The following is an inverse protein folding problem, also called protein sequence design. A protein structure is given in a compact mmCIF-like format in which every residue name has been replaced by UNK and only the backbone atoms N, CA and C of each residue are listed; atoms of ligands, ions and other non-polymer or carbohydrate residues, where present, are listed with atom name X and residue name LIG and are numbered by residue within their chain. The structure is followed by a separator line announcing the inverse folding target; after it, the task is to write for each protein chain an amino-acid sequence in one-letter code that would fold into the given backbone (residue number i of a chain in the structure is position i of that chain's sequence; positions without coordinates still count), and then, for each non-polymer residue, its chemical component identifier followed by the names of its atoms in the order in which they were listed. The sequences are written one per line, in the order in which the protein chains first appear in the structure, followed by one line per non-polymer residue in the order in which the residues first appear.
data_IF_984708879682
#
_entry.id   IF_984708879682
#
_cell.length_a   1.000
_cell.length_b   1.000
_cell.length_c   1.000
_cell.angle_alpha   90.00
_cell.angle_beta   90.00
_cell.angle_gamma   90.00
#
_symmetry.space_group_name_H-M   'P 1'
#
loop_
_entity.id
_entity.type
_entity.pdbx_description
1 polymer ?
#
# COMPACT_ATOMS: atom_id res chain seq x y z
N UNK A 1 -19.88 11.73 1.34
CA UNK A 1 -20.80 12.52 0.31
C UNK A 1 -20.41 11.36 -1.44
N UNK A 2 -21.29 11.23 -2.23
CA UNK A 2 -20.73 10.41 -3.31
C UNK A 2 -20.54 11.71 -4.32
N UNK A 3 -19.75 11.30 -5.43
CA UNK A 3 -19.39 12.24 -6.41
C UNK A 3 -19.13 11.84 -8.11
N UNK A 4 -18.67 12.11 -8.42
CA UNK A 4 -18.49 12.00 -9.85
C UNK A 4 -16.89 13.02 -10.39
N UNK A 5 -15.91 12.46 -10.46
CA UNK A 5 -14.76 13.26 -11.13
C UNK A 5 -14.83 13.38 -12.54
N UNK A 6 -15.47 14.55 -12.84
CA UNK A 6 -15.55 15.76 -13.73
C UNK A 6 -14.29 16.39 -14.11
N UNK A 7 -14.27 16.57 -15.85
CA UNK A 7 -13.16 17.66 -16.85
C UNK A 7 -14.53 18.55 -17.59
N UNK A 8 -13.23 18.97 -17.90
CA UNK A 8 -14.05 19.90 -19.24
C UNK A 8 -14.70 18.84 -20.63
N UNK A 9 -15.37 19.05 -20.91
CA UNK A 9 -16.28 18.07 -21.87
C UNK A 9 -15.34 18.35 -23.34
N UNK A 10 -15.12 17.24 -23.93
CA UNK A 10 -14.41 16.73 -25.29
C UNK A 10 -14.79 17.84 -26.12
N UNK A 11 -15.78 17.87 -26.50
CA UNK A 11 -16.23 19.05 -27.77
C UNK A 11 -15.80 20.48 -27.20
N UNK A 12 -15.65 20.84 -25.93
CA UNK A 12 -15.13 21.89 -25.45
C UNK A 12 -14.06 22.22 -25.54
N UNK A 13 -13.09 21.29 -26.01
CA UNK A 13 -11.51 21.17 -25.31
C UNK A 13 -11.08 21.84 -27.23
N UNK A 14 -10.10 22.20 -26.95
CA UNK A 14 -9.31 22.66 -28.35
C UNK A 14 -8.01 21.11 -28.82
N UNK A 15 -7.48 21.12 -30.19
CA UNK A 15 -6.74 20.00 -30.35
C UNK A 15 -5.65 19.99 -29.43
N UNK A 16 -4.83 20.89 -29.30
CA UNK A 16 -3.89 20.72 -28.49
C UNK A 16 -4.10 20.62 -26.55
N UNK A 17 -5.22 20.74 -25.70
CA UNK A 17 -6.00 20.55 -24.81
C UNK A 17 -6.12 19.00 -24.72
N UNK A 18 -6.62 18.50 -25.62
CA UNK A 18 -7.10 16.95 -25.82
C UNK A 18 -5.92 16.13 -26.15
N UNK A 19 -4.33 16.80 -26.05
CA UNK A 19 -3.04 16.22 -26.72
C UNK A 19 -2.59 15.90 -25.04
N UNK A 20 -2.73 16.91 -24.02
CA UNK A 20 -2.20 16.95 -23.03
C UNK A 20 -3.00 16.34 -21.49
N UNK A 21 -2.35 15.66 -20.31
CA UNK A 21 -3.60 14.95 -19.69
C UNK A 21 -3.83 16.25 -18.53
N UNK A 22 -5.13 16.57 -18.46
CA UNK A 22 -6.01 17.38 -17.54
C UNK A 22 -4.79 17.93 -15.68
N UNK A 23 -4.83 18.78 -15.58
CA UNK A 23 -4.12 19.10 -14.24
C UNK A 23 -5.14 18.96 -13.34
N UNK A 24 -4.74 17.97 -12.01
CA UNK A 24 -5.82 17.98 -10.84
C UNK A 24 -6.40 19.10 -10.35
N UNK A 25 -5.48 20.41 -10.29
CA UNK A 25 -6.51 21.61 -10.18
C UNK A 25 -7.42 21.80 -10.91
N UNK A 26 -8.00 21.23 -12.14
CA UNK A 26 -8.55 22.07 -13.76
C UNK A 26 -9.68 20.17 -13.46
N UNK A 27 -9.41 19.46 -12.45
CA UNK A 27 -10.79 18.39 -11.68
C UNK A 27 -12.13 19.39 -10.97
N UNK A 28 -12.62 18.52 -10.79
CA UNK A 28 -13.86 18.79 -10.57
C UNK A 28 -14.50 17.33 -9.87
N UNK A 29 -15.22 17.66 -8.66
CA UNK A 29 -16.01 16.45 -7.90
C UNK A 29 -17.58 16.93 -8.12
N UNK A 30 -18.53 16.58 -8.68
CA UNK A 30 -20.00 17.24 -8.95
C UNK A 30 -20.56 16.25 -8.34
N UNK A 31 -21.34 16.91 -7.02
CA UNK A 31 -21.94 16.17 -6.44
C UNK A 31 -23.31 16.30 -6.05
N UNK A 32 -23.72 16.54 -7.42
CA UNK A 32 -25.56 16.71 -7.43
C UNK A 32 -25.81 18.02 -6.91
N UNK A 33 -25.06 18.69 -6.63
CA UNK A 33 -25.57 20.32 -5.71
C UNK A 33 -25.73 20.88 -6.89
N UNK A 34 -27.15 21.57 -6.44
CA UNK A 34 -27.62 22.74 -7.55
C UNK A 34 -27.05 24.06 -7.53
N UNK A 35 -26.70 24.54 -6.28
CA UNK A 35 -25.68 25.55 -5.78
C UNK A 35 -24.58 25.48 -4.96
N UNK A 36 -23.88 26.43 -4.98
CA UNK A 36 -22.53 26.49 -3.99
C UNK A 36 -23.09 26.32 -2.84
N UNK A 37 -24.44 27.24 -2.25
CA UNK A 37 -24.91 26.71 -0.37
C UNK A 37 -25.15 25.22 -0.38
N UNK A 38 -25.82 24.96 -1.17
CA UNK A 38 -26.29 23.58 -1.37
C UNK A 38 -24.96 22.17 -1.27
N UNK A 39 -24.20 22.86 -1.96
CA UNK A 39 -22.80 22.19 -1.98
C UNK A 39 -22.23 22.29 -0.50
N UNK A 40 -21.93 23.78 0.00
CA UNK A 40 -21.70 24.42 1.23
C UNK A 40 -22.34 23.26 2.54
N UNK A 41 -23.08 23.26 2.42
CA UNK A 41 -24.62 22.03 3.63
C UNK A 41 -23.77 20.95 3.50
N UNK A 42 -22.87 20.10 2.81
CA UNK A 42 -22.82 18.66 2.56
C UNK A 42 -21.25 18.61 2.51
N UNK A 43 -20.29 19.92 2.48
CA UNK A 43 -18.85 19.74 2.22
C UNK A 43 -18.14 20.97 2.14
N UNK A 44 -17.16 20.85 3.06
CA UNK A 44 -16.43 21.62 3.42
C UNK A 44 -14.86 22.11 3.01
N UNK A 45 -14.26 23.26 2.42
CA UNK A 45 -13.24 23.38 2.30
C UNK A 45 -12.24 22.74 3.36
N UNK A 46 -11.62 21.98 2.33
CA UNK A 46 -10.36 21.30 3.37
C UNK A 46 -10.66 19.99 3.63
N UNK A 47 -12.30 19.31 2.73
CA UNK A 47 -12.40 17.84 3.32
C UNK A 47 -11.90 17.11 2.29
N UNK A 48 -11.47 15.79 2.28
CA UNK A 48 -10.58 14.89 1.17
C UNK A 48 -11.90 13.85 0.99
N UNK A 49 -11.05 14.08 -0.89
CA UNK A 49 -12.13 12.89 -1.72
C UNK A 49 -11.32 11.87 -1.71
N UNK A 50 -11.82 10.55 -1.74
CA UNK A 50 -11.30 9.38 -2.00
C UNK A 50 -12.15 8.73 -3.22
N UNK A 51 -11.35 7.59 -4.65
CA UNK A 51 -12.08 6.76 -4.96
C UNK A 51 -12.78 6.35 -4.26
N UNK A 52 -14.10 5.99 -4.68
CA UNK A 52 -15.11 4.75 -3.96
C UNK A 52 -14.57 3.48 -4.80
N UNK A 53 -14.24 2.59 -4.02
CA UNK A 53 -13.65 0.86 -4.19
C UNK A 53 -14.05 -0.04 -3.79
N UNK A 54 -15.33 -0.44 -3.89
CA UNK A 54 -15.53 -2.18 -3.21
C UNK A 54 -14.56 -2.68 -2.69
N UNK A 55 -14.78 -3.75 -2.28
CA UNK A 55 -13.86 -4.75 -1.77
C UNK A 55 -14.46 -5.64 -3.26
N UNK A 56 -14.05 -6.54 -3.90
CA UNK A 56 -14.27 -7.53 -5.40
C UNK A 56 -13.33 -8.34 -5.19
N UNK A 57 -13.77 -9.60 -4.72
CA UNK A 57 -13.16 -11.28 -4.71
C UNK A 57 -13.10 -11.39 -6.44
N UNK A 58 -11.72 -11.84 -7.01
CA UNK A 58 -11.83 -11.80 -8.76
C UNK A 58 -10.72 -13.24 -9.38
N UNK A 59 -10.96 -13.61 -10.25
CA UNK A 59 -10.29 -14.66 -11.01
C UNK A 59 -10.15 -15.81 -9.88
N UNK A 60 -9.27 -16.49 -9.49
CA UNK A 60 -9.06 -17.76 -8.57
C UNK A 60 -7.95 -16.87 -7.29
N UNK A 61 -8.85 -16.48 -6.56
CA UNK A 61 -8.57 -16.19 -4.98
C UNK A 61 -8.20 -15.13 -5.21
N UNK A 62 -8.52 -13.78 -5.71
CA UNK A 62 -7.78 -12.36 -5.79
C UNK A 62 -8.30 -11.45 -5.42
N UNK A 63 -7.73 -10.45 -4.57
CA UNK A 63 -8.92 -9.56 -3.87
C UNK A 63 -8.63 -8.15 -4.29
N UNK A 64 -9.57 -6.99 -4.62
CA UNK A 64 -8.97 -5.99 -5.50
C UNK A 64 -10.10 -5.07 -3.64
N UNK A 65 -9.01 -4.48 -3.63
CA UNK A 65 -9.96 -3.54 -2.73
C UNK A 65 -9.01 -2.19 -2.48
N UNK A 66 -9.58 -0.77 -2.04
CA UNK A 66 -8.68 0.29 -1.74
C UNK A 66 -8.01 -0.04 -0.35
N UNK A 67 -6.34 0.73 -0.62
CA UNK A 67 -4.80 0.35 0.06
C UNK A 67 -5.10 -0.81 0.79
N UNK A 68 -4.82 -1.68 -0.10
CA UNK A 68 -4.68 -2.95 0.29
C UNK A 68 -3.43 -3.20 0.53
N UNK A 69 -2.51 -1.96 -0.15
CA UNK A 69 -1.35 -1.42 0.83
C UNK A 69 -1.64 -0.69 1.87
N UNK A 70 -1.43 -0.40 3.04
CA UNK A 70 -0.79 -2.48 4.10
C UNK A 70 -2.16 -2.25 4.33
N UNK A 71 -3.36 -2.20 4.34
CA UNK A 71 -4.07 -2.91 4.86
C UNK A 71 -4.26 -4.42 5.12
N UNK A 72 -3.47 -5.39 4.06
CA UNK A 72 -3.34 -6.65 4.23
C UNK A 72 -2.04 -6.71 5.39
N UNK A 73 -0.86 -6.11 5.87
CA UNK A 73 -0.26 -5.94 7.12
C UNK A 73 -1.27 -5.74 7.91
N UNK A 74 -1.86 -4.85 8.15
CA UNK A 74 -3.02 -4.68 9.35
C UNK A 74 -3.62 -6.42 9.60
N UNK A 75 -4.09 -6.50 8.71
CA UNK A 75 -4.80 -8.16 8.68
C UNK A 75 -3.86 -9.49 9.40
N UNK A 76 -3.02 -8.91 8.81
CA UNK A 76 -1.74 -9.91 9.35
C UNK A 76 -1.79 -9.80 10.94
N UNK A 77 -1.04 -8.37 11.09
CA UNK A 77 -1.05 -7.89 12.19
C UNK A 77 -2.19 -8.99 13.31
N UNK A 78 -3.47 -8.30 13.24
CA UNK A 78 -4.76 -8.26 13.42
C UNK A 78 -4.67 -10.25 14.00
N UNK A 79 -4.81 -10.96 13.03
CA UNK A 79 -4.56 -12.42 13.49
C UNK A 79 -3.40 -12.50 13.72
N UNK A 80 -2.11 -12.39 14.20
CA UNK A 80 -1.07 -12.67 15.49
C UNK A 80 -1.51 -11.91 16.87
N UNK A 81 -1.78 -11.23 16.58
CA UNK A 81 -2.68 -10.52 18.36
C UNK A 81 -3.78 -12.12 18.66
N UNK A 82 -4.36 -12.10 17.80
CA UNK A 82 -5.52 -13.64 18.22
C UNK A 82 -4.47 -15.25 18.19
N UNK A 83 -3.08 -14.92 17.91
CA UNK A 83 -2.92 -15.90 18.01
C UNK A 83 -2.04 -16.19 19.34
N UNK A 84 -1.99 -15.05 19.98
CA UNK A 84 -1.01 -14.86 20.94
C UNK A 84 0.07 -15.74 21.24
N UNK A 85 1.02 -14.33 20.71
CA UNK A 85 2.67 -14.90 20.47
C UNK A 85 3.23 -15.61 22.09
N UNK A 86 4.02 -16.43 21.25
CA UNK A 86 4.57 -16.87 23.10
C UNK A 86 5.46 -16.01 23.82
N UNK A 87 5.83 -14.95 23.39
CA UNK A 87 6.70 -13.88 23.70
C UNK A 87 6.44 -12.35 23.52
N UNK A 88 6.86 -11.57 24.36
CA UNK A 88 6.11 -9.83 24.54
C UNK A 88 6.60 -9.85 23.36
N UNK A 89 5.92 -9.39 22.78
CA UNK A 89 5.32 -8.36 21.36
C UNK A 89 4.33 -7.16 21.27
N UNK A 90 5.18 -6.23 20.74
CA UNK A 90 4.33 -4.94 20.25
C UNK A 90 4.16 -4.96 19.21
N UNK A 91 2.62 -4.76 19.13
CA UNK A 91 2.16 -4.50 17.50
C UNK A 91 1.65 -3.18 17.42
N UNK A 92 2.68 -2.62 16.16
CA UNK A 92 2.19 -1.45 16.38
C UNK A 92 1.75 -0.80 14.76
N UNK A 93 0.63 -0.61 15.06
CA UNK A 93 -0.26 0.24 13.46
C UNK A 93 0.19 1.33 13.48
N UNK A 94 1.27 1.40 12.41
CA UNK A 94 1.80 3.06 12.23
C UNK A 94 0.85 3.93 11.25
N UNK A 95 1.40 4.73 11.10
CA UNK A 95 1.00 6.36 10.53
C UNK A 95 1.67 6.95 9.78
N UNK A 96 1.19 7.51 8.89
CA UNK A 96 1.98 8.41 7.58
C UNK A 96 2.94 7.62 7.17
N UNK A 97 3.05 5.82 7.18
CA UNK A 97 3.85 5.57 5.87
C UNK A 97 4.52 5.89 4.65
N UNK A 98 2.93 6.22 3.65
CA UNK A 98 3.07 6.50 2.43
C UNK A 98 3.49 8.10 2.47
N UNK A 99 3.63 8.93 2.92
CA UNK A 99 4.16 10.40 3.21
C UNK A 99 5.71 10.09 3.62
N UNK A 100 6.34 8.89 3.87
CA UNK A 100 8.04 8.96 4.41
C UNK A 100 8.32 8.40 5.69
N UNK A 101 7.25 7.33 6.06
CA UNK A 101 7.83 6.57 7.24
C UNK A 101 7.34 6.97 8.22
N UNK A 102 6.49 8.24 8.48
CA UNK A 102 6.89 9.41 9.91
C UNK A 102 6.51 8.57 11.18
N UNK A 103 5.11 7.93 10.92
CA UNK A 103 5.00 6.88 12.11
C UNK A 103 6.00 6.37 12.81
N UNK A 104 6.66 5.57 12.22
CA UNK A 104 7.50 4.00 12.72
C UNK A 104 8.73 4.72 12.96
N UNK A 105 9.42 6.20 13.09
CA UNK A 105 10.59 6.67 13.38
C UNK A 105 10.09 6.85 15.08
N UNK A 106 8.92 7.94 15.26
CA UNK A 106 7.84 8.38 16.82
C UNK A 106 8.42 6.83 17.47
N UNK A 107 7.66 5.72 16.85
CA UNK A 107 6.95 4.41 17.39
C UNK A 107 8.67 3.74 17.86
N UNK A 108 9.53 3.56 17.09
CA UNK A 108 10.66 3.13 17.42
C UNK A 108 11.61 3.91 18.57
N UNK A 109 11.79 4.62 18.47
CA UNK A 109 12.18 5.98 19.65
C UNK A 109 11.34 5.57 20.90
N UNK A 110 10.19 5.35 20.89
CA UNK A 110 9.67 5.33 22.19
C UNK A 110 9.23 3.80 22.54
N UNK A 111 10.22 2.81 21.41
CA UNK A 111 9.58 1.23 22.14
C UNK A 111 11.06 0.79 22.05
N UNK A 112 12.14 1.36 21.83
CA UNK A 112 13.77 0.84 21.35
C UNK A 112 14.19 -0.54 21.07
N UNK A 113 12.58 -1.24 20.42
CA UNK A 113 13.08 -3.03 20.27
C UNK A 113 14.38 -3.26 20.04
N UNK A 114 14.68 -4.70 20.64
CA UNK A 114 15.72 -5.47 20.33
C UNK A 114 15.50 -5.88 18.94
N UNK A 115 14.26 -5.94 18.13
CA UNK A 115 14.30 -6.44 17.07
C UNK A 115 13.36 -6.10 16.48
N UNK A 116 12.59 -5.79 15.22
CA UNK A 116 11.06 -5.72 14.62
C UNK A 116 11.00 -6.23 13.31
N UNK A 117 10.20 -6.72 13.41
CA UNK A 117 9.67 -7.76 11.98
C UNK A 117 8.12 -6.21 11.24
N UNK A 118 8.61 -6.05 9.77
CA UNK A 118 7.50 -5.06 9.20
C UNK A 118 6.65 -6.15 8.43
N UNK A 119 5.51 -5.72 8.65
CA UNK A 119 4.60 -6.61 7.22
C UNK A 119 4.08 -5.61 6.57
N UNK A 120 3.95 -5.84 5.42
CA UNK A 120 3.61 -4.67 4.37
C UNK A 120 3.52 -5.28 2.62
N UNK A 121 2.68 -4.72 2.00
CA UNK A 121 2.50 -4.84 0.89
C UNK A 121 3.78 -4.59 0.02
N UNK A 122 3.60 -5.39 -1.06
CA UNK A 122 4.82 -5.39 -2.31
C UNK A 122 3.87 -5.12 -3.55
N UNK A 123 4.98 -4.06 -4.13
CA UNK A 123 4.53 -3.97 -5.72
C UNK A 123 5.62 -5.54 -6.81
N UNK A 124 4.28 -6.55 -7.06
CA UNK A 124 4.77 -7.27 -7.57
C UNK A 124 5.51 -6.96 -9.04
N UNK A 125 4.76 -5.98 -9.98
CA UNK A 125 4.90 -5.74 -11.47
C UNK A 125 5.00 -6.94 -12.56
N UNK A 126 4.40 -8.01 -12.22
CA UNK A 126 4.24 -9.30 -12.47
C UNK A 126 2.76 -8.53 -13.59
N UNK A 127 3.01 -8.46 -14.45
CA UNK A 127 2.29 -7.68 -15.78
C UNK A 127 3.00 -8.27 -17.42
N UNK A 128 2.07 -8.58 -18.19
CA UNK A 128 2.19 -9.28 -19.33
C UNK A 128 3.16 -8.47 -20.12
N UNK A 129 3.12 -7.18 -20.15
CA UNK A 129 4.30 -6.73 -21.13
C UNK A 129 5.27 -6.53 -20.41
N UNK A 130 5.86 -7.03 -18.93
CA UNK A 130 7.21 -7.22 -18.31
C UNK A 130 7.96 -8.40 -18.38
N UNK A 131 8.52 -8.00 -19.50
CA UNK A 131 9.68 -9.37 -19.93
C UNK A 131 10.77 -9.32 -19.08
N UNK A 132 11.36 -11.18 -18.83
CA UNK A 132 12.20 -11.05 -17.81
C UNK A 132 12.55 -10.25 -17.19
N UNK A 133 13.10 -10.88 -15.64
CA UNK A 133 13.91 -10.23 -14.60
C UNK A 133 13.71 -8.19 -14.30
N UNK A 134 12.50 -8.18 -14.99
CA UNK A 134 11.86 -7.01 -14.68
C UNK A 134 10.79 -6.73 -13.61
N UNK A 135 9.92 -7.56 -13.45
CA UNK A 135 8.79 -8.19 -11.98
C UNK A 135 9.94 -8.14 -10.67
N UNK A 136 9.07 -7.50 -9.95
CA UNK A 136 9.89 -7.45 -8.66
C UNK A 136 9.60 -8.99 -7.93
N UNK A 137 8.65 -9.29 -7.93
CA UNK A 137 8.14 -10.58 -7.47
C UNK A 137 6.92 -11.59 -8.38
N UNK A 138 6.55 -12.52 -8.28
CA UNK A 138 5.67 -12.79 -8.93
C UNK A 138 3.78 -13.37 -7.44
N UNK A 139 2.61 -13.10 -8.40
CA UNK A 139 1.78 -12.86 -7.82
C UNK A 139 1.31 -14.50 -7.46
N UNK A 140 1.14 -15.07 -6.05
CA UNK A 140 1.24 -16.52 -5.75
C UNK A 140 2.06 -17.20 -6.03
N UNK A 141 3.54 -16.41 -5.75
CA UNK A 141 4.39 -16.80 -5.54
C UNK A 141 4.93 -17.19 -4.65
N UNK A 142 4.16 -17.06 -3.24
CA UNK A 142 4.15 -16.70 -1.99
C UNK A 142 4.73 -15.37 -1.12
N UNK A 143 5.18 -16.17 -0.15
CA UNK A 143 5.61 -14.51 1.12
C UNK A 143 6.44 -14.06 0.38
N UNK A 144 6.65 -12.64 0.38
CA UNK A 144 8.17 -11.88 -0.19
C UNK A 144 9.07 -11.75 0.80
N UNK A 145 10.01 -12.41 1.02
CA UNK A 145 11.60 -12.24 2.17
C UNK A 145 12.42 -11.42 1.36
N UNK A 146 12.43 -10.00 1.11
CA UNK A 146 13.29 -8.98 1.14
C UNK A 146 14.77 -9.09 1.37
N UNK A 147 16.28 -9.03 0.92
CA UNK A 147 17.12 -8.93 1.56
C UNK A 147 17.59 -7.28 1.84
N UNK A 148 17.28 -6.76 0.71
CA UNK A 148 17.14 -5.40 0.76
C UNK A 148 15.54 -4.87 -0.27
N UNK A 149 15.60 -3.39 0.34
CA UNK A 149 14.73 -2.15 -0.62
C UNK A 149 15.36 -0.97 -0.85
N UNK A 150 14.86 0.07 -0.97
CA UNK A 150 15.38 1.54 -1.34
C UNK A 150 15.70 1.90 0.38
N UNK A 151 15.51 1.74 1.22
CA UNK A 151 15.70 2.52 2.26
C UNK A 151 15.87 1.58 3.12
N UNK A 152 16.35 0.51 3.14
CA UNK A 152 16.51 -0.90 4.15
C UNK A 152 17.38 -1.76 3.49
N UNK A 153 18.81 -2.34 4.00
CA UNK A 153 19.56 -3.60 4.24
C UNK A 153 19.27 -4.46 5.31
N UNK A 154 18.48 -5.39 5.07
CA UNK A 154 17.90 -6.39 6.20
C UNK A 154 18.61 -7.19 6.65
N UNK A 155 18.71 -7.29 8.04
CA UNK A 155 19.47 -8.37 9.16
C UNK A 155 19.09 -9.61 8.41
N UNK A 156 20.45 -10.21 8.29
CA UNK A 156 20.79 -11.61 7.82
C UNK A 156 20.36 -12.83 8.85
N UNK A 157 20.19 -12.49 9.67
CA UNK A 157 19.81 -13.71 10.63
C UNK A 157 18.52 -13.63 10.62
N UNK A 158 17.69 -12.78 11.08
CA UNK A 158 16.39 -12.83 10.80
C UNK A 158 15.89 -13.13 9.27
N UNK A 159 16.35 -12.89 8.40
CA UNK A 159 16.10 -13.08 6.73
C UNK A 159 16.10 -14.78 6.81
N UNK A 160 17.47 -15.58 7.43
CA UNK A 160 17.56 -16.76 7.32
C UNK A 160 16.65 -17.25 8.05
N UNK A 161 16.20 -16.84 9.47
CA UNK A 161 15.31 -17.61 10.75
C UNK A 161 14.02 -17.80 9.82
N UNK A 162 13.63 -16.29 9.32
CA UNK A 162 12.12 -16.53 8.41
C UNK A 162 12.30 -17.10 7.00
N UNK A 163 13.32 -17.63 6.46
CA UNK A 163 13.67 -18.46 5.34
C UNK A 163 13.52 -19.73 5.85
N UNK A 164 14.25 -20.55 6.55
CA UNK A 164 14.06 -21.77 7.79
C UNK A 164 12.60 -22.13 8.20
N UNK A 165 11.64 -21.10 8.84
CA UNK A 165 10.58 -21.25 8.93
C UNK A 165 9.61 -21.03 8.02
N UNK A 166 9.69 -21.16 6.62
CA UNK A 166 9.05 -21.44 5.34
C UNK A 166 9.52 -22.33 4.96
N UNK A 167 10.36 -22.86 5.21
CA UNK A 167 10.80 -24.10 4.35
C UNK A 167 10.40 -25.66 5.16
N UNK A 168 10.39 -25.16 6.85
CA UNK A 168 10.26 -26.27 7.18
C UNK A 168 8.54 -26.39 7.61
N UNK A 169 7.63 -25.69 7.13
CA UNK A 169 5.83 -25.12 7.25
C UNK A 169 5.73 -25.61 5.66
N UNK A 170 6.35 -25.36 4.89
CA UNK A 170 6.07 -25.97 3.50
C UNK A 170 5.53 -24.47 2.56
N UNK A 171 5.48 -23.49 3.57
CA UNK A 171 5.25 -22.13 3.16
C UNK A 171 5.84 -21.73 1.63
N UNK A 172 5.80 -21.66 0.59
CA UNK A 172 6.45 -21.06 -0.42
C UNK A 172 6.49 -19.59 -0.20
N UNK A 173 8.02 -19.54 -0.31
CA UNK A 173 8.14 -17.83 -0.30
C UNK A 173 9.24 -17.49 -1.56
N UNK A 174 9.27 -16.46 -1.71
CA UNK A 174 10.24 -15.46 -2.74
C UNK A 174 10.71 -14.55 -2.21
N UNK A 175 11.95 -14.18 -2.78
CA UNK A 175 12.74 -12.53 -2.59
C UNK A 175 12.52 -11.65 -3.74
N UNK A 176 12.62 -10.29 -3.63
CA UNK A 176 12.54 -9.14 -4.08
C UNK A 176 13.75 -9.52 -5.69
N UNK A 177 13.59 -9.42 -6.80
CA UNK A 177 14.51 -9.63 -7.61
C UNK A 177 14.84 -8.07 -8.30
N UNK A 178 14.54 -7.30 -7.57
CA UNK A 178 14.89 -5.47 -7.84
C UNK A 178 14.34 -4.99 -6.34
N UNK A 179 15.50 -4.47 -5.91
CA UNK A 179 15.51 -3.17 -5.15
C UNK A 179 14.57 -2.51 -5.77
N UNK A 180 13.35 -2.11 -4.64
CA UNK A 180 12.07 -1.51 -4.98
C UNK A 180 11.40 -0.81 -3.93
N UNK A 181 10.54 0.50 -4.10
CA UNK A 181 9.98 0.67 -2.39
C UNK A 181 10.92 0.90 -1.56
N UNK A 182 10.06 1.39 -0.61
CA UNK A 182 11.24 1.50 1.04
C UNK A 182 9.89 0.79 2.22
N UNK A 183 10.09 0.42 3.24
CA UNK A 183 9.02 0.49 4.42
C UNK A 183 9.61 1.10 5.58
N UNK A 184 8.71 1.10 6.86
CA UNK A 184 8.83 1.48 7.74
C UNK A 184 9.66 0.61 8.26
N UNK A 185 10.38 -0.17 8.13
CA UNK A 185 11.46 -1.02 8.85
C UNK A 185 13.01 0.05 8.50
N UNK A 186 13.09 0.82 7.57
CA UNK A 186 13.96 1.74 7.07
C UNK A 186 14.25 3.42 8.41
N UNK A 187 13.05 2.93 9.28
CA UNK A 187 13.46 3.76 10.71
C UNK A 187 13.35 3.45 11.66
N UNK A 188 13.62 1.95 11.91
CA UNK A 188 13.36 1.27 12.60
C UNK A 188 14.94 0.93 12.81
#
# INVERSE_FOLDING_TARGET
VQGVIGIKAVHLTTAAERRTMPKTKDLYIDIGAASKAAAEDKVSLGDYGVFDSAVVEFGDGLIKAKAIDDRVGCAALLKLIEDEPPIDTWFCFTVQEEVGLRGAASMAYALDPGFAMVLEGTTAADLAEVEGGKAVCRVRGGVVLPFMDGATIYDAELFELLRNACDKRGIRWQTKTRVAGGTDAGRI
#
